data_IF_409425331302
#
_entry.id   IF_409425331302
#
_cell.length_a   1.000
_cell.length_b   1.000
_cell.length_c   1.000
_cell.angle_alpha   90.00
_cell.angle_beta   90.00
_cell.angle_gamma   90.00
#
_symmetry.space_group_name_H-M   'P 1'
#
loop_
_entity.id
_entity.type
_entity.pdbx_description
1 polymer ?
#
# COMPACT_ATOMS: atom_id res chain seq x y z
N UNK A 1 -2.49 9.29 65.64
CA UNK A 1 -2.40 9.78 64.17
C UNK A 1 -1.37 9.45 63.32
N UNK A 2 -2.00 8.84 62.24
CA UNK A 2 -1.21 8.69 61.08
C UNK A 2 -2.45 9.05 59.43
N UNK A 3 -1.81 8.80 58.78
CA UNK A 3 -2.32 9.47 57.57
C UNK A 3 -2.53 11.20 57.25
N UNK A 4 -1.48 11.78 56.49
CA UNK A 4 -2.09 12.89 55.04
C UNK A 4 -0.15 12.11 53.85
N UNK A 5 -1.06 11.64 53.28
CA UNK A 5 -0.48 11.66 51.75
C UNK A 5 -1.34 12.00 50.63
N UNK A 6 -0.73 12.69 50.45
CA UNK A 6 -1.74 13.91 48.71
C UNK A 6 -1.85 13.20 47.65
N UNK A 7 -3.09 13.21 47.46
CA UNK A 7 -3.78 12.46 45.92
C UNK A 7 -3.41 12.71 45.27
N UNK A 8 -2.19 13.05 44.18
CA UNK A 8 -2.17 13.08 42.79
C UNK A 8 -2.91 12.69 41.74
N UNK A 9 -3.94 13.59 40.96
CA UNK A 9 -4.71 12.76 40.65
C UNK A 9 -3.99 12.57 39.48
N UNK A 10 -3.91 11.37 39.15
CA UNK A 10 -3.27 10.28 38.10
C UNK A 10 -4.20 10.59 37.17
N UNK A 11 -3.72 11.88 35.65
CA UNK A 11 -4.26 11.71 34.39
C UNK A 11 -4.37 10.81 33.83
N UNK A 12 -5.36 10.03 33.97
CA UNK A 12 -5.98 8.91 33.06
C UNK A 12 -5.85 8.98 31.65
N UNK A 13 -4.37 9.17 31.25
CA UNK A 13 -4.37 8.69 29.55
C UNK A 13 -4.82 7.86 29.56
N UNK A 14 -6.12 7.40 28.70
CA UNK A 14 -6.62 6.22 28.49
C UNK A 14 -5.73 6.63 27.30
N UNK A 15 -4.79 5.57 27.31
CA UNK A 15 -4.27 5.11 25.98
C UNK A 15 -5.52 4.35 25.01
N UNK A 16 -5.07 4.13 23.35
CA UNK A 16 -5.38 3.76 22.55
C UNK A 16 -5.45 1.76 23.58
N UNK A 17 -4.99 1.42 24.69
CA UNK A 17 -5.19 0.33 25.34
C UNK A 17 -6.07 -0.62 24.90
N UNK A 18 -5.87 -1.98 24.68
CA UNK A 18 -6.87 -2.89 24.43
C UNK A 18 -7.41 -3.13 22.83
N UNK A 19 -6.97 -3.10 22.13
CA UNK A 19 -6.87 -3.25 20.26
C UNK A 19 -5.86 -4.28 20.63
N UNK A 20 -6.20 -5.51 21.20
CA UNK A 20 -5.51 -6.24 20.64
C UNK A 20 -6.30 -6.69 18.70
N UNK A 21 -5.17 -6.84 17.90
CA UNK A 21 -5.79 -6.21 16.41
C UNK A 21 -6.75 -7.45 16.03
N UNK A 22 -7.88 -7.79 15.76
CA UNK A 22 -8.22 -8.77 15.22
C UNK A 22 -7.87 -8.62 13.63
N UNK A 23 -7.47 -9.12 12.71
CA UNK A 23 -6.95 -9.63 11.16
C UNK A 23 -7.25 -7.60 10.81
N UNK A 24 -8.43 -8.06 10.38
CA UNK A 24 -8.88 -6.70 9.21
C UNK A 24 -8.90 -5.55 9.88
N UNK A 25 -8.69 -5.36 11.43
CA UNK A 25 -8.24 -4.17 11.55
C UNK A 25 -6.98 -2.96 11.64
N UNK A 26 -6.02 -4.32 10.93
CA UNK A 26 -4.89 -3.59 10.14
C UNK A 26 -5.04 -3.04 9.09
N UNK A 27 -5.87 -4.30 8.55
CA UNK A 27 -6.12 -3.37 6.61
C UNK A 27 -7.36 -1.54 7.06
N UNK A 28 -7.98 -1.73 7.76
CA UNK A 28 -8.64 -0.39 8.16
C UNK A 28 -7.39 0.93 8.79
N UNK A 29 -6.69 0.56 9.31
CA UNK A 29 -5.50 1.33 9.41
C UNK A 29 -4.89 1.43 8.19
N UNK A 30 -4.60 1.04 7.50
CA UNK A 30 -4.00 0.61 6.02
C UNK A 30 -4.67 1.67 5.34
N UNK A 31 -5.78 1.14 5.17
CA UNK A 31 -6.91 2.32 4.44
C UNK A 31 -6.92 3.58 4.74
N UNK A 32 -7.34 3.77 6.46
CA UNK A 32 -6.82 5.61 6.56
C UNK A 32 -5.78 6.44 6.26
N UNK A 33 -5.10 5.76 6.65
CA UNK A 33 -3.47 6.01 6.04
C UNK A 33 -3.10 6.31 4.95
N UNK A 34 -3.71 5.10 4.27
CA UNK A 34 -3.45 5.40 2.54
C UNK A 34 -4.59 6.88 2.05
N UNK A 35 -5.60 7.13 2.56
CA UNK A 35 -6.86 7.80 2.34
C UNK A 35 -6.07 9.45 2.48
N UNK A 36 -5.11 9.25 3.82
CA UNK A 36 -4.78 10.74 4.41
C UNK A 36 -3.36 10.85 3.65
N UNK A 37 -2.59 9.86 3.12
CA UNK A 37 -1.32 10.51 2.26
C UNK A 37 -1.74 10.59 0.55
N UNK A 38 -1.60 11.49 0.04
CA UNK A 38 -2.18 11.63 -1.08
C UNK A 38 -1.49 11.18 -2.29
N UNK A 39 0.00 10.96 -1.93
CA UNK A 39 0.64 10.46 -3.01
C UNK A 39 1.18 9.14 -3.08
N UNK A 40 1.23 8.34 -4.50
CA UNK A 40 1.62 6.99 -4.36
C UNK A 40 3.07 6.86 -5.28
N UNK A 41 3.98 5.85 -4.47
CA UNK A 41 5.29 5.77 -5.50
C UNK A 41 5.14 3.75 -5.55
N UNK A 42 5.73 3.54 -6.06
CA UNK A 42 6.36 2.03 -6.20
C UNK A 42 7.73 1.71 -6.11
N UNK A 43 7.86 0.97 -5.26
CA UNK A 43 8.54 0.57 -4.56
C UNK A 43 10.52 -0.09 -5.79
N UNK A 44 11.74 0.34 -5.75
CA UNK A 44 11.74 -0.50 -6.85
C UNK A 44 13.20 -1.53 -6.21
N UNK A 45 14.12 -0.92 -5.28
CA UNK A 45 15.14 -1.31 -4.57
C UNK A 45 15.60 -0.82 -3.45
N UNK A 46 16.03 -1.25 -2.55
CA UNK A 46 16.62 -0.45 -1.62
C UNK A 46 15.47 0.29 -0.42
N UNK A 47 16.45 1.84 -1.24
CA UNK A 47 15.41 2.71 -0.86
C UNK A 47 14.97 3.62 -1.78
N UNK A 48 15.21 3.28 -3.19
CA UNK A 48 14.55 3.50 -4.27
C UNK A 48 13.02 3.55 -4.81
N UNK A 49 12.23 4.38 -5.10
CA UNK A 49 11.35 4.23 -5.62
C UNK A 49 10.36 5.38 -6.61
N UNK A 50 9.89 4.50 -7.37
CA UNK A 50 8.87 5.62 -8.38
C UNK A 50 7.95 6.74 -7.92
N UNK A 51 8.11 7.86 -7.89
CA UNK A 51 7.39 8.78 -7.37
C UNK A 51 6.04 9.15 -8.82
N UNK A 52 6.80 9.11 -10.17
CA UNK A 52 5.94 9.32 -11.09
C UNK A 52 6.05 8.70 -12.14
N UNK A 53 5.75 8.31 -13.71
CA UNK A 53 6.34 8.10 -14.45
C UNK A 53 7.84 7.75 -14.64
N UNK A 54 8.58 8.99 -14.70
CA UNK A 54 9.95 9.51 -14.93
C UNK A 54 10.64 10.36 -14.04
N UNK A 55 9.95 10.17 -12.81
CA UNK A 55 11.16 10.53 -11.67
C UNK A 55 11.36 9.28 -10.89
N UNK A 56 12.42 9.26 -10.64
CA UNK A 56 12.95 8.37 -9.35
C UNK A 56 13.32 9.08 -8.34
N UNK A 57 12.57 8.61 -7.45
CA UNK A 57 13.40 9.23 -5.73
C UNK A 57 13.66 8.25 -4.76
N UNK A 58 14.06 9.04 -3.77
CA UNK A 58 14.39 7.84 -1.99
C UNK A 58 13.69 7.78 -1.55
N UNK A 59 13.45 7.20 -0.55
CA UNK A 59 12.88 6.96 1.06
C UNK A 59 13.91 8.10 1.99
N UNK A 60 12.95 8.28 2.66
CA UNK A 60 13.56 9.46 3.67
C UNK A 60 14.78 8.82 4.47
N UNK A 61 15.90 9.07 4.96
CA UNK A 61 16.97 8.18 5.62
C UNK A 61 16.46 7.98 7.00
N UNK A 62 15.65 9.00 7.78
CA UNK A 62 14.91 8.74 9.10
C UNK A 62 13.45 7.79 9.28
N UNK A 63 13.12 7.59 8.03
CA UNK A 63 11.60 6.67 7.69
C UNK A 63 12.25 5.43 8.74
N UNK A 64 11.37 4.55 9.04
CA UNK A 64 11.46 3.36 9.47
C UNK A 64 11.05 2.32 8.34
N UNK A 65 11.01 2.89 7.16
CA UNK A 65 10.77 2.00 5.41
C UNK A 65 12.60 1.95 4.63
N UNK A 66 13.23 3.41 5.17
CA UNK A 66 14.70 3.19 4.61
C UNK A 66 15.69 2.26 5.90
N UNK A 67 15.40 0.80 4.13
CA UNK A 67 16.44 -0.01 4.37
C UNK A 67 17.54 0.36 3.68
N UNK A 68 18.81 0.01 4.40
CA UNK A 68 19.85 -0.14 3.68
C UNK A 68 20.74 -1.38 3.13
N UNK A 69 19.68 -2.82 3.40
CA UNK A 69 20.35 -3.50 2.88
C UNK A 69 18.99 -3.56 1.30
N UNK A 70 18.89 -4.98 0.58
CA UNK A 70 17.93 -5.50 0.01
C UNK A 70 16.52 -6.43 1.13
N UNK A 71 15.46 -5.47 1.10
CA UNK A 71 14.45 -5.55 1.93
C UNK A 71 12.95 -5.50 1.13
N UNK A 72 12.59 -7.24 1.14
CA UNK A 72 11.76 -7.07 0.19
C UNK A 72 10.67 -6.58 1.05
N UNK A 73 9.74 -5.88 0.60
CA UNK A 73 8.36 -5.32 1.09
C UNK A 73 7.19 -6.08 0.98
N UNK A 74 5.89 -5.93 1.83
CA UNK A 74 4.96 -7.07 1.31
C UNK A 74 4.41 -6.54 0.42
N UNK A 75 4.44 -5.92 -0.15
CA UNK A 75 3.80 -4.79 -1.60
C UNK A 75 4.84 -4.12 -2.10
N UNK A 76 5.04 -3.60 -3.53
CA UNK A 76 5.75 -2.47 -3.88
C UNK A 76 5.22 -1.18 -3.74
N UNK A 77 3.95 -1.06 -3.48
CA UNK A 77 3.38 0.33 -3.51
C UNK A 77 3.72 0.70 -2.23
N UNK A 78 3.72 2.35 -1.86
CA UNK A 78 3.44 3.12 -0.82
C UNK A 78 3.29 4.62 -1.47
N UNK A 79 2.07 4.70 -0.36
CA UNK A 79 1.74 6.42 -0.20
C UNK A 79 2.65 6.98 0.87
N UNK A 80 2.98 8.14 0.50
CA UNK A 80 3.51 9.40 1.24
C UNK A 80 2.94 11.00 1.11
N UNK A 81 3.16 11.41 2.45
CA UNK A 81 3.08 12.52 2.59
C UNK A 81 3.51 13.99 1.59
N UNK A 82 4.91 13.71 1.60
CA UNK A 82 5.41 14.56 1.29
C UNK A 82 6.89 14.35 0.52
N UNK A 83 7.29 14.80 -0.61
CA UNK A 83 8.20 14.63 -0.95
C UNK A 83 9.17 16.17 -0.78
N UNK A 84 10.64 15.75 -0.56
CA UNK A 84 11.33 17.30 -0.84
C UNK A 84 12.43 16.73 -1.22
N UNK A 85 12.46 18.18 -2.10
CA UNK A 85 13.86 18.32 -3.09
C UNK A 85 15.11 19.18 -2.76
N UNK A 86 15.75 18.62 -1.79
CA UNK A 86 16.95 19.54 -1.10
C UNK A 86 17.74 20.74 -2.24
N UNK A 87 17.15 20.99 -3.38
CA UNK A 87 18.21 21.23 -4.21
C UNK A 87 19.28 20.69 -5.30
N UNK A 88 19.69 20.82 -5.91
CA UNK A 88 20.91 20.63 -6.95
C UNK A 88 20.65 18.93 -7.79
N UNK A 89 21.68 17.85 -8.09
CA UNK A 89 21.23 16.61 -8.46
C UNK A 89 20.66 15.75 -7.70
N UNK A 90 20.39 15.84 -6.66
CA UNK A 90 20.15 14.79 -5.51
C UNK A 90 18.55 14.03 -5.73
N UNK A 91 18.08 13.17 -5.88
CA UNK A 91 16.86 12.77 -6.07
C UNK A 91 15.75 13.08 -4.96
N UNK A 92 14.59 13.33 -4.98
CA UNK A 92 13.81 13.64 -4.12
C UNK A 92 13.29 12.89 -3.31
N UNK A 93 13.07 13.05 -1.75
CA UNK A 93 12.91 12.28 -0.87
C UNK A 93 11.46 12.35 -0.49
N UNK A 94 10.67 10.96 0.03
CA UNK A 94 9.41 10.80 0.38
C UNK A 94 9.76 10.72 1.62
N UNK A 95 8.91 11.34 2.65
CA UNK A 95 8.25 11.34 4.33
C UNK A 95 7.07 10.96 4.67
N UNK A 96 7.18 10.57 5.42
CA UNK A 96 5.65 9.87 5.99
C UNK A 96 4.89 8.88 4.94
N UNK A 97 6.18 7.78 4.68
CA UNK A 97 5.45 7.22 3.81
C UNK A 97 5.31 5.56 4.73
N UNK A 98 4.14 4.60 4.13
CA UNK A 98 3.59 3.60 4.75
C UNK A 98 3.25 2.35 3.09
N UNK A 99 3.83 1.67 3.65
CA UNK A 99 3.65 0.44 2.82
C UNK A 99 2.31 -0.28 2.53
N UNK A 100 1.53 -0.43 1.32
CA UNK A 100 -0.21 -0.10 0.91
C UNK A 100 -0.35 -1.65 -0.13
N UNK A 101 -0.96 -2.16 0.30
CA UNK A 101 -1.45 -3.38 -0.88
C UNK A 101 -2.10 -3.16 -2.11
N UNK A 102 -2.38 -3.58 -3.42
CA UNK A 102 -2.54 -3.12 -4.33
C UNK A 102 -4.30 -2.61 -4.20
N UNK A 103 -5.34 -3.77 -3.29
CA UNK A 103 -6.34 -3.68 -2.97
C UNK A 103 -6.64 -2.29 -2.09
N UNK A 104 -5.68 -1.95 -1.54
CA UNK A 104 -5.69 -0.50 -0.82
C UNK A 104 -5.70 0.77 -1.67
N UNK A 105 -4.98 0.12 -2.36
CA UNK A 105 -4.42 1.21 -3.54
C UNK A 105 -5.89 1.76 -4.36
N UNK A 106 -6.63 0.40 -4.83
CA UNK A 106 -7.83 0.72 -5.54
C UNK A 106 -9.10 1.39 -5.17
N UNK A 107 -9.07 1.18 -3.12
CA UNK A 107 -10.43 0.98 -2.25
C UNK A 107 -10.57 2.76 -1.84
N UNK A 108 -9.28 3.08 -1.67
CA UNK A 108 -8.56 4.33 -1.08
C UNK A 108 -9.96 5.45 -1.72
N UNK A 109 -10.47 5.99 -0.21
CA UNK A 109 -11.84 6.92 -0.68
C UNK A 109 -11.17 8.52 -0.98
N UNK A 110 -12.02 9.30 -1.89
CA UNK A 110 -11.39 10.38 -2.22
C UNK A 110 -9.84 10.73 -3.06
N UNK A 111 -9.57 9.58 -3.36
CA UNK A 111 -8.04 9.36 -4.19
C UNK A 111 -8.09 10.15 -4.98
N UNK A 112 -7.53 11.33 -5.27
CA UNK A 112 -7.36 12.31 -6.55
C UNK A 112 -6.32 11.35 -7.93
N UNK A 113 -7.03 11.51 -8.98
CA UNK A 113 -6.56 10.68 -9.90
C UNK A 113 -7.81 9.65 -10.17
N UNK A 114 -7.75 9.48 -12.02
CA UNK A 114 -8.73 8.44 -12.09
C UNK A 114 -7.98 6.95 -12.02
N UNK A 115 -9.47 5.91 -12.28
CA UNK A 115 -8.70 4.83 -11.84
C UNK A 115 -9.24 4.53 -13.36
N UNK A 116 -8.35 3.49 -14.72
CA UNK A 116 -8.83 3.56 -15.80
C UNK A 116 -8.08 2.18 -15.41
N UNK A 117 -8.58 1.31 -16.79
CA UNK A 117 -9.00 -0.03 -17.11
C UNK A 117 -7.61 0.28 -18.44
N UNK A 118 -6.10 -0.34 -18.68
CA UNK A 118 -5.86 -0.66 -19.44
C UNK A 118 -6.40 -0.66 -21.00
N UNK A 119 -5.92 0.56 -21.83
CA UNK A 119 -6.63 0.37 -23.25
C UNK A 119 -5.81 -1.30 -24.10
N UNK A 120 -5.35 -1.74 -23.79
CA UNK A 120 -4.99 -3.06 -24.57
C UNK A 120 -6.37 -4.00 -24.53
N UNK A 121 -6.29 -4.85 -23.05
CA UNK A 121 -6.73 -5.94 -22.73
C UNK A 121 -7.60 -5.63 -21.71
N UNK A 122 -7.64 -4.65 -21.05
CA UNK A 122 -8.72 -4.53 -19.50
C UNK A 122 -8.28 -5.30 -18.66
N UNK A 123 -6.89 -6.12 -18.56
CA UNK A 123 -6.10 -6.99 -17.59
C UNK A 123 -5.78 -6.25 -16.69
N UNK A 124 -5.31 -5.16 -16.25
CA UNK A 124 -4.76 -4.09 -15.32
C UNK A 124 -5.65 -2.92 -15.03
N UNK A 125 -5.58 -2.65 -13.77
CA UNK A 125 -6.38 -1.52 -13.48
C UNK A 125 -5.13 -0.27 -13.49
N UNK A 126 -5.32 1.24 -14.04
CA UNK A 126 -4.32 1.71 -13.77
C UNK A 126 -4.22 3.33 -13.22
N UNK A 127 -4.14 2.97 -12.00
CA UNK A 127 -4.05 4.17 -10.54
C UNK A 127 -3.08 5.10 -10.44
N UNK A 128 -3.12 6.41 -10.60
CA UNK A 128 -2.65 7.68 -10.55
C UNK A 128 -2.16 7.87 -11.91
N UNK A 129 -2.90 7.39 -12.39
CA UNK A 129 -2.48 7.33 -14.50
C UNK A 129 -0.89 7.06 -14.89
N UNK A 130 -0.42 6.16 -13.77
CA UNK A 130 0.63 5.28 -14.53
C UNK A 130 1.13 4.08 -13.97
N UNK A 131 0.87 3.73 -12.62
CA UNK A 131 0.86 2.84 -11.42
C UNK A 131 0.02 1.50 -12.12
N UNK A 132 0.28 0.36 -13.07
CA UNK A 132 -0.53 -0.42 -13.57
C UNK A 132 -0.54 -1.78 -12.77
N UNK A 133 -2.02 -1.99 -11.98
CA UNK A 133 -2.76 -2.86 -10.64
C UNK A 133 -3.33 -4.27 -11.71
N UNK A 134 -2.22 -5.18 -11.44
CA UNK A 134 -3.00 -6.65 -12.08
C UNK A 134 -2.09 -7.69 -11.54
N UNK A 135 -2.07 -8.67 -12.68
CA UNK A 135 -4.08 -9.00 -13.31
C UNK A 135 -5.13 -9.17 -12.35
N UNK A 136 -6.12 -8.31 -12.86
CA UNK A 136 -7.24 -7.43 -12.59
C UNK A 136 -8.21 -7.67 -13.46
N UNK A 137 -9.04 -8.80 -13.58
CA UNK A 137 -10.56 -8.85 -14.47
C UNK A 137 -11.21 -7.46 -13.63
N UNK A 138 -11.70 -6.91 -15.01
CA UNK A 138 -12.39 -5.99 -15.87
C UNK A 138 -13.50 -5.66 -14.86
N UNK A 139 -14.68 -6.85 -14.17
CA UNK A 139 -16.00 -6.99 -13.31
C UNK A 139 -15.41 -6.79 -11.87
N UNK A 140 -14.26 -7.33 -11.14
CA UNK A 140 -13.38 -7.12 -10.45
C UNK A 140 -13.28 -5.89 -9.82
N UNK A 141 -12.66 -5.43 -11.09
CA UNK A 141 -12.12 -3.76 -10.98
C UNK A 141 -13.47 -2.90 -10.71
N UNK A 142 -14.34 -3.14 -11.28
CA UNK A 142 -15.19 -2.39 -11.36
C UNK A 142 -16.27 -2.48 -9.75
N UNK A 143 -16.11 -3.20 -9.53
CA UNK A 143 -16.89 -3.93 -8.33
C UNK A 143 -16.16 -3.40 -6.90
N UNK A 144 -14.55 -3.38 -7.21
CA UNK A 144 -13.97 -2.53 -6.15
C UNK A 144 -14.38 -0.57 -6.38
N UNK A 145 -14.24 -0.44 -7.38
CA UNK A 145 -14.89 0.90 -8.13
C UNK A 145 -15.75 1.44 -7.73
N UNK A 146 -16.82 0.89 -7.88
CA UNK A 146 -18.57 0.40 -6.77
C UNK A 146 -18.47 1.11 -5.46
N UNK A 147 -17.48 -0.25 -5.10
CA UNK A 147 -17.31 -0.18 -3.68
C UNK A 147 -16.50 1.33 -3.25
N UNK A 148 -15.63 1.50 -3.38
CA UNK A 148 -15.05 2.71 -3.42
C UNK A 148 -16.01 3.54 -3.10
N UNK A 149 -16.93 3.72 -4.26
CA UNK A 149 -17.82 5.00 -4.41
C UNK A 149 -19.20 5.22 -3.09
N UNK A 150 -19.28 3.50 -3.19
CA UNK A 150 -20.68 3.77 -1.71
C UNK A 150 -19.44 3.89 -0.11
N UNK A 151 -18.39 3.55 -0.13
CA UNK A 151 -17.76 3.92 0.98
C UNK A 151 -17.13 5.50 0.98
N UNK A 152 -17.13 6.04 0.09
CA UNK A 152 -16.92 7.80 -0.27
C UNK A 152 -18.71 8.17 0.10
N UNK A 153 -19.07 7.93 -0.13
CA UNK A 153 -21.01 7.95 -0.01
C UNK A 153 -21.10 7.74 1.75
N UNK A 154 -20.92 6.57 2.03
CA UNK A 154 -20.80 6.40 3.42
C UNK A 154 -20.42 7.13 4.95
N UNK A 155 -18.84 7.97 3.94
CA UNK A 155 -18.27 8.87 4.97
C UNK A 155 -18.83 10.04 4.58
N UNK A 156 -19.62 10.34 3.97
CA UNK A 156 -19.94 11.79 3.60
C UNK A 156 -21.80 11.24 4.86
N UNK A 157 -22.39 10.35 4.44
CA UNK A 157 -23.74 10.26 5.69
C UNK A 157 -22.94 10.42 7.02
N UNK A 158 -21.84 9.49 7.61
CA UNK A 158 -21.26 9.43 8.63
C UNK A 158 -21.09 10.88 9.29
N UNK A 159 -20.71 11.83 8.35
CA UNK A 159 -20.23 12.99 8.52
C UNK A 159 -21.09 14.21 9.02
N UNK A 160 -22.56 13.90 8.16
CA UNK A 160 -23.82 14.59 8.41
C UNK A 160 -24.55 14.80 9.58
N UNK A 161 -24.62 12.93 9.44
CA UNK A 161 -25.20 12.39 10.99
C UNK A 161 -24.05 12.90 12.16
N UNK A 162 -22.83 13.06 12.13
CA UNK A 162 -22.00 13.63 12.93
C UNK A 162 -22.71 15.00 13.69
N UNK A 163 -22.83 15.91 12.51
CA UNK A 163 -22.93 16.72 12.19
C UNK A 163 -24.43 16.99 13.26
N UNK A 164 -25.33 16.51 12.55
CA UNK A 164 -26.29 17.34 13.43
C UNK A 164 -26.60 16.86 14.55
N UNK A 165 -26.11 14.92 15.10
CA UNK A 165 -26.87 14.23 15.96
C UNK A 165 -25.34 14.68 17.35
N UNK A 166 -24.42 14.98 16.57
CA UNK A 166 -23.08 15.11 18.15
C UNK A 166 -22.21 13.17 17.23
N UNK A 167 -20.98 13.56 17.55
CA UNK A 167 -20.08 12.43 17.73
C UNK A 167 -20.08 11.22 19.03
N UNK A 168 -20.82 11.87 19.83
CA UNK A 168 -21.18 10.58 20.76
C UNK A 168 -22.79 9.94 20.66
N UNK A 169 -23.36 10.91 20.10
CA UNK A 169 -24.78 10.06 19.59
C UNK A 169 -24.29 8.56 18.58
N UNK A 170 -23.60 9.13 17.38
CA UNK A 170 -23.29 8.38 16.07
C UNK A 170 -22.56 7.19 16.93
N UNK A 171 -21.38 7.45 17.89
CA UNK A 171 -20.76 6.21 18.26
C UNK A 171 -22.08 5.07 19.13
N UNK A 172 -22.86 6.05 20.23
CA UNK A 172 -24.27 5.29 20.57
C UNK A 172 -24.57 4.36 20.04
N UNK A 173 -25.01 4.76 18.79
CA UNK A 173 -25.86 3.76 17.93
C UNK A 173 -24.69 2.87 16.66
N UNK A 174 -23.53 2.73 17.20
CA UNK A 174 -22.60 1.76 17.01
C UNK A 174 -21.95 2.41 15.61
N UNK A 175 -21.38 3.37 15.38
CA UNK A 175 -20.63 4.22 14.51
C UNK A 175 -20.36 3.85 12.99
N UNK A 176 -21.76 3.45 12.21
CA UNK A 176 -21.79 3.09 11.36
C UNK A 176 -23.14 3.24 10.93
N UNK A 177 -23.26 3.82 9.43
CA UNK A 177 -24.67 4.17 8.94
C UNK A 177 -24.86 2.98 7.25
N UNK A 178 -23.80 2.22 7.39
CA UNK A 178 -24.16 0.79 6.43
C UNK A 178 -23.29 -0.13 7.11
N UNK A 179 -23.69 -1.01 7.76
CA UNK A 179 -23.28 -2.60 8.54
C UNK A 179 -23.19 -3.16 7.30
N UNK A 180 -23.89 -3.69 6.36
CA UNK A 180 -23.06 -4.33 5.29
C UNK A 180 -22.24 -4.10 4.74
N UNK A 181 -21.89 -2.82 4.46
CA UNK A 181 -20.49 -2.09 3.73
C UNK A 181 -19.27 -2.58 4.61
N UNK A 182 -19.64 -1.86 5.99
CA UNK A 182 -18.83 -2.49 6.99
C UNK A 182 -18.37 -3.96 7.09
N UNK A 183 -19.04 -4.62 6.86
CA UNK A 183 -18.84 -6.34 7.28
C UNK A 183 -18.07 -6.48 6.05
N UNK A 184 -18.42 -6.17 4.57
CA UNK A 184 -17.92 -6.52 3.71
C UNK A 184 -16.36 -5.77 3.29
N UNK A 185 -16.41 -4.91 3.96
CA UNK A 185 -14.93 -3.97 4.31
C UNK A 185 -13.97 -4.87 5.18
N UNK A 186 -14.31 -5.52 6.35
CA UNK A 186 -14.03 -6.50 7.25
C UNK A 186 -13.66 -7.77 7.34
N UNK A 187 -13.86 -8.12 5.57
CA UNK A 187 -13.32 -9.40 4.77
C UNK A 187 -12.46 -8.78 4.23
N UNK A 188 -12.46 -8.19 3.59
CA UNK A 188 -11.62 -7.26 2.24
C UNK A 188 -10.78 -7.05 2.87
N UNK A 189 -10.33 -6.34 4.39
CA UNK A 189 -9.15 -5.88 4.42
C UNK A 189 -8.65 -6.84 5.71
N UNK A 190 -8.61 -8.60 5.50
CA UNK A 190 -8.16 -9.26 6.09
C UNK A 190 -6.86 -9.39 5.61
N UNK A 191 -5.39 -9.48 6.29
CA UNK A 191 -4.23 -9.77 5.95
C UNK A 191 -3.91 -11.00 4.54
N UNK A 192 -4.74 -11.92 4.86
CA UNK A 192 -5.12 -13.37 3.94
C UNK A 192 -5.57 -12.90 2.68
N UNK A 193 -5.73 -11.40 2.06
CA UNK A 193 -6.89 -11.10 1.13
C UNK A 193 -6.19 -9.92 0.27
N UNK A 194 -5.00 -9.54 1.10
CA UNK A 194 -4.22 -8.39 0.93
C UNK A 194 -2.85 -8.64 0.55
N UNK A 195 -2.71 -10.03 0.44
CA UNK A 195 -1.68 -10.50 -0.49
C UNK A 195 -1.33 -10.77 -1.51
N UNK A 196 -0.24 -9.56 -2.41
CA UNK A 196 -0.34 -9.87 -3.70
C UNK A 196 0.39 -11.45 -4.46
N UNK A 197 0.05 -11.89 -5.02
CA UNK A 197 0.42 -13.58 -5.62
C UNK A 197 1.68 -13.36 -6.08
N UNK A 198 2.02 -12.12 -6.24
CA UNK A 198 3.74 -11.85 -6.68
C UNK A 198 4.37 -12.78 -5.31
N UNK A 199 4.33 -12.62 -4.29
CA UNK A 199 5.09 -13.35 -3.38
C UNK A 199 4.60 -14.20 -3.29
N UNK A 200 3.69 -15.58 -3.71
CA UNK A 200 3.13 -16.59 -3.39
C UNK A 200 4.24 -17.68 -4.70
N UNK A 201 4.61 -16.99 -5.48
CA UNK A 201 5.03 -17.22 -6.55
C UNK A 201 6.83 -17.22 -6.45
N UNK A 202 7.52 -16.76 -5.77
CA UNK A 202 9.11 -16.55 -5.13
C UNK A 202 8.70 -17.55 -4.31
N UNK A 203 7.33 -18.03 -2.66
CA UNK A 203 8.05 -18.73 -2.16
C UNK A 203 7.62 -20.31 -1.98
N UNK A 204 6.87 -20.06 -3.38
CA UNK A 204 6.65 -21.59 -4.29
C UNK A 204 7.67 -22.06 -5.06
N UNK A 205 8.78 -21.38 -5.47
CA UNK A 205 9.90 -21.76 -6.32
C UNK A 205 10.87 -22.20 -5.43
N UNK A 206 10.98 -22.48 -3.62
CA UNK A 206 12.14 -22.48 -2.91
C UNK A 206 12.12 -23.87 -2.14
N UNK A 207 10.68 -24.28 -2.41
CA UNK A 207 10.59 -26.04 -1.97
C UNK A 207 11.00 -26.84 -2.76
N UNK A 208 11.91 -27.37 -3.23
CA UNK A 208 12.78 -28.43 -4.15
C UNK A 208 13.75 -28.63 -4.98
N UNK A 209 15.23 -28.34 -3.90
CA UNK A 209 16.22 -28.34 -4.33
C UNK A 209 17.02 -28.93 -2.72
N UNK A 210 16.70 -30.04 -2.41
CA UNK A 210 17.39 -31.01 -1.48
C UNK A 210 17.76 -32.18 -2.09
N UNK A 211 18.83 -32.80 -2.28
CA UNK A 211 19.59 -33.70 -2.64
C UNK A 211 20.21 -34.05 -3.99
N UNK A 212 21.76 -33.79 -3.54
CA UNK A 212 22.73 -34.64 -3.85
C UNK A 212 23.99 -34.29 -3.85
N UNK A 213 25.08 -34.86 -2.87
CA UNK A 213 25.83 -34.44 -2.43
C UNK A 213 27.16 -35.81 -3.44
N UNK A 214 27.78 -35.32 -3.68
CA UNK A 214 29.15 -36.57 -4.46
C UNK A 214 30.44 -35.65 -5.45
N UNK A 215 31.26 -35.35 -4.10
CA UNK A 215 32.51 -34.45 -4.50
C UNK A 215 33.20 -34.90 -6.01
N UNK A 216 34.38 -33.95 -6.16
CA UNK A 216 35.50 -34.30 -6.91
C UNK A 216 36.32 -33.29 -6.90
N UNK A 217 37.63 -33.18 -6.54
CA UNK A 217 38.44 -32.18 -6.45
C UNK A 217 38.79 -31.40 -7.87
N UNK A 218 39.04 -29.80 -7.53
CA UNK A 218 40.41 -28.88 -8.35
C UNK A 218 39.98 -29.19 -9.85
N UNK A 219 39.93 -27.49 -10.63
CA UNK A 219 40.28 -27.35 -11.63
C UNK A 219 39.66 -26.43 -12.15
N UNK A 220 40.25 -25.44 -12.61
CA UNK A 220 39.70 -23.79 -12.92
C UNK A 220 38.68 -23.98 -14.80
N UNK A 221 38.26 -23.51 -14.63
CA UNK A 221 36.84 -22.99 -16.11
C UNK A 221 36.01 -21.65 -15.75
N UNK A 222 35.80 -20.82 -17.15
CA UNK A 222 35.39 -19.69 -16.62
C UNK A 222 34.18 -19.46 -17.42
N UNK A 223 33.57 -18.55 -17.33
CA UNK A 223 32.29 -17.86 -16.99
C UNK A 223 30.89 -18.36 -17.82
N UNK A 224 30.46 -19.93 -17.58
CA UNK A 224 29.71 -20.31 -18.22
C UNK A 224 28.68 -19.39 -17.68
N UNK A 225 27.81 -19.05 -18.71
CA UNK A 225 26.56 -18.73 -19.10
C UNK A 225 25.55 -19.42 -18.37
N UNK A 226 23.93 -18.63 -17.84
CA UNK A 226 22.95 -19.36 -17.83
C UNK A 226 22.48 -19.04 -16.55
N UNK A 227 21.58 -18.30 -16.04
CA UNK A 227 20.49 -18.05 -14.96
C UNK A 227 19.64 -16.87 -15.81
N UNK A 228 18.79 -17.45 -16.46
CA UNK A 228 17.36 -16.57 -16.67
C UNK A 228 16.79 -16.12 -15.35
N UNK A 229 17.23 -14.98 -14.51
CA UNK A 229 16.08 -14.26 -14.28
C UNK A 229 15.70 -13.53 -15.70
N UNK A 230 14.28 -13.76 -15.62
CA UNK A 230 13.60 -12.64 -16.42
C UNK A 230 13.81 -11.36 -16.06
N UNK A 231 14.60 -10.78 -16.35
CA UNK A 231 14.58 -9.19 -17.13
C UNK A 231 13.19 -8.87 -17.45
N UNK A 232 12.30 -8.21 -16.48
CA UNK A 232 11.91 -7.13 -17.29
C UNK A 232 12.12 -6.28 -18.63
N UNK A 233 12.58 -7.23 -19.96
CA UNK A 233 12.51 -6.49 -21.09
C UNK A 233 11.24 -6.14 -21.70
N UNK A 234 10.83 -5.41 -20.82
CA UNK A 234 9.89 -3.84 -21.60
C UNK A 234 10.67 -2.95 -21.68
N UNK A 235 10.99 -3.12 -23.07
CA UNK A 235 11.98 -1.88 -23.23
C UNK A 235 10.76 -0.62 -23.42
N UNK A 236 10.80 -0.25 -22.39
CA UNK A 236 10.14 1.53 -22.28
C UNK A 236 10.68 2.44 -23.39
N UNK A 237 10.22 1.92 -24.70
CA UNK A 237 10.39 3.18 -25.41
C UNK A 237 9.56 4.39 -25.11
N UNK A 238 10.30 5.47 -24.94
CA UNK A 238 9.62 6.76 -24.28
C UNK A 238 8.39 6.51 -25.17
N UNK A 239 7.06 7.02 -24.06
CA UNK A 239 5.67 7.59 -24.70
C UNK A 239 5.91 9.23 -25.50
N UNK A 240 5.59 9.00 -26.57
CA UNK A 240 5.92 9.87 -27.63
C UNK A 240 4.54 11.05 -26.70
N UNK A 241 5.21 12.01 -27.18
CA UNK A 241 4.56 13.75 -26.66
C UNK A 241 3.31 13.52 -26.90
N UNK A 242 2.34 13.95 -26.18
CA UNK A 242 0.92 14.15 -26.46
C UNK A 242 0.42 15.39 -26.83
N UNK A 243 0.77 15.78 -27.96
CA UNK A 243 0.19 17.50 -28.62
C UNK A 243 -1.12 17.14 -29.37
N UNK A 244 -2.29 17.77 -28.42
CA UNK A 244 -3.46 17.70 -29.80
C UNK A 244 -4.45 16.51 -29.31
N UNK A 245 -5.89 17.44 -30.01
CA UNK A 245 -6.48 18.57 -30.25
C UNK A 245 -8.10 18.05 -29.97
N UNK A 246 -9.00 18.83 -29.45
CA UNK A 246 -10.38 18.47 -29.01
C UNK A 246 -11.01 18.39 -27.90
#
# INVERSE_FOLDING_TARGET
DPLTTGGGKARNHQALQDWGPRDWQWGAVQLVLATALPHLAVHQEKRHLWVSEEVLGDVQKGSVNCSKGAYVFPSPLFAFLDQVKEGGWKPPRCRQLTNLPPLVALLRPFAAGDVALDAEEGAYAVVAGWIPLGPLPADSARLLLGLRRRLEDAVVESAEMISQQGAAAFAAGGGQVDPELAALLRELLRPGQMRSTAQQAIAGSSRGAKGLAMGAKGGALGPAKGSHLVQPAGNWKGAGSWKGKW
#
